data_IF_557844737226
#
_entry.id   IF_557844737226
#
_cell.length_a   1.000
_cell.length_b   1.000
_cell.length_c   1.000
_cell.angle_alpha   90.00
_cell.angle_beta   90.00
_cell.angle_gamma   90.00
#
_symmetry.space_group_name_H-M   'P 1'
#
loop_
_entity.id
_entity.type
_entity.pdbx_description
1 polymer ?
#
# COMPACT_ATOMS: atom_id res chain seq x y z
N UNK A 1 -11.54 -31.43 62.77
CA UNK A 1 -10.17 -30.95 62.20
C UNK A 1 -10.58 -30.48 60.63
N UNK A 2 -10.23 -29.08 60.59
CA UNK A 2 -11.12 -28.75 59.36
C UNK A 2 -10.46 -29.21 58.18
N UNK A 3 -11.42 -29.01 56.79
CA UNK A 3 -11.14 -29.46 55.15
C UNK A 3 -10.66 -27.90 54.71
N UNK A 4 -9.79 -27.78 54.23
CA UNK A 4 -9.18 -26.95 53.79
C UNK A 4 -9.90 -26.23 52.74
N UNK A 5 -9.92 -24.70 52.81
CA UNK A 5 -10.21 -23.91 52.22
C UNK A 5 -9.16 -23.73 50.65
N UNK A 6 -9.91 -23.96 50.41
CA UNK A 6 -9.33 -24.51 48.72
C UNK A 6 -9.77 -22.61 48.10
N UNK A 7 -8.86 -21.71 48.41
CA UNK A 7 -8.73 -20.28 48.03
C UNK A 7 -8.58 -20.61 46.40
N UNK A 8 -9.41 -20.42 45.52
CA UNK A 8 -9.85 -19.96 44.41
C UNK A 8 -9.41 -18.52 44.33
N UNK A 9 -8.50 -17.94 44.53
CA UNK A 9 -8.18 -16.71 43.88
C UNK A 9 -7.95 -16.38 42.58
N UNK A 10 -9.15 -16.57 41.68
CA UNK A 10 -8.96 -16.44 40.41
C UNK A 10 -9.80 -15.36 39.55
N UNK A 11 -9.20 -14.12 39.79
CA UNK A 11 -9.51 -12.99 39.23
C UNK A 11 -8.25 -12.20 39.11
N UNK A 12 -7.40 -12.41 38.81
CA UNK A 12 -6.60 -11.17 37.99
C UNK A 12 -7.07 -10.81 37.09
N UNK A 13 -7.69 -10.03 36.85
CA UNK A 13 -8.54 -9.27 35.93
C UNK A 13 -7.47 -8.13 35.38
N UNK A 14 -6.74 -8.86 34.24
CA UNK A 14 -5.79 -8.38 33.46
C UNK A 14 -6.23 -7.04 32.61
N UNK A 15 -6.80 -5.80 32.96
CA UNK A 15 -7.16 -4.95 32.27
C UNK A 15 -6.29 -4.85 30.73
N UNK A 16 -5.39 -5.26 30.52
CA UNK A 16 -4.47 -4.71 29.41
C UNK A 16 -4.62 -5.10 27.80
N UNK A 17 -6.37 -5.89 27.71
CA UNK A 17 -6.18 -6.41 26.36
C UNK A 17 -7.45 -5.17 25.79
N UNK A 18 -6.30 -4.10 25.35
CA UNK A 18 -7.58 -2.85 24.48
C UNK A 18 -7.57 -3.33 23.37
N UNK A 19 -8.88 -2.81 22.41
CA UNK A 19 -8.97 -2.67 21.39
C UNK A 19 -8.31 -1.26 20.64
N UNK A 20 -7.73 -1.68 19.61
CA UNK A 20 -7.13 -0.24 19.19
C UNK A 20 -7.69 -0.02 17.68
N UNK A 21 -8.00 0.85 17.02
CA UNK A 21 -8.82 1.46 15.75
C UNK A 21 -7.80 0.68 15.03
N UNK A 22 -7.65 0.50 13.71
CA UNK A 22 -6.28 0.28 12.91
C UNK A 22 -7.06 0.26 11.70
N UNK A 23 -6.97 1.03 10.30
CA UNK A 23 -7.04 1.01 8.58
C UNK A 23 -5.74 0.92 8.82
N UNK A 24 -6.12 -0.42 7.38
CA UNK A 24 -4.57 -0.43 6.57
C UNK A 24 -5.39 -0.33 5.20
N UNK A 25 -4.76 0.42 4.25
CA UNK A 25 -4.96 1.12 3.16
C UNK A 25 -3.41 0.56 2.23
N UNK A 26 -3.32 -0.19 0.69
CA UNK A 26 -1.97 -0.27 -0.09
C UNK A 26 -1.99 0.01 -1.59
N UNK A 27 -1.35 0.40 -1.94
CA UNK A 27 -1.28 0.34 -3.65
C UNK A 27 -0.06 -0.85 -4.02
N UNK A 28 0.70 -0.57 -4.97
CA UNK A 28 1.91 -1.52 -5.53
C UNK A 28 3.16 -1.00 -5.19
N UNK A 29 3.22 0.55 -4.83
CA UNK A 29 4.11 1.31 -4.54
C UNK A 29 3.98 1.70 -3.01
N UNK A 30 2.82 1.38 -2.20
CA UNK A 30 3.34 2.02 -0.84
C UNK A 30 2.26 1.25 0.62
N UNK A 31 1.96 1.12 1.80
CA UNK A 31 1.47 0.55 2.57
C UNK A 31 1.21 1.89 3.58
N UNK A 32 -0.13 2.30 3.77
CA UNK A 32 -0.69 3.11 4.77
C UNK A 32 -1.54 2.53 5.79
N UNK A 33 -0.85 2.41 7.05
CA UNK A 33 -1.73 2.20 8.34
C UNK A 33 -2.47 3.52 8.85
N UNK A 34 -3.61 3.32 9.23
CA UNK A 34 -3.62 4.76 10.29
C UNK A 34 -4.19 4.37 11.67
N UNK A 35 -3.83 4.70 12.64
CA UNK A 35 -4.58 4.14 13.60
C UNK A 35 -5.41 5.75 14.53
N UNK A 36 -6.08 5.20 15.41
CA UNK A 36 -7.16 6.12 16.06
C UNK A 36 -6.36 6.60 17.43
N UNK A 37 -6.33 8.03 17.52
CA UNK A 37 -5.35 8.11 19.34
C UNK A 37 -6.58 8.02 19.98
N UNK A 38 -7.60 7.53 20.00
CA UNK A 38 -8.79 7.20 21.09
C UNK A 38 -9.50 5.62 20.81
N UNK A 39 -9.04 4.76 21.79
CA UNK A 39 -9.50 3.52 21.90
C UNK A 39 -11.29 3.43 21.88
N UNK A 40 -11.82 2.29 21.75
CA UNK A 40 -13.20 1.72 21.81
C UNK A 40 -13.81 2.08 23.65
N UNK A 41 -12.94 2.41 24.34
CA UNK A 41 -13.19 3.00 25.85
C UNK A 41 -12.42 4.52 25.22
N UNK A 42 -13.32 5.66 25.74
CA UNK A 42 -12.75 6.91 25.93
C UNK A 42 -11.65 7.17 27.26
N UNK A 43 -11.05 6.32 27.93
CA UNK A 43 -10.22 6.65 29.18
C UNK A 43 -8.65 6.76 28.57
N UNK A 44 -8.41 5.74 27.43
CA UNK A 44 -7.10 5.96 27.48
C UNK A 44 -6.84 6.67 25.85
N UNK A 45 -6.26 7.33 26.05
CA UNK A 45 -5.57 8.19 24.95
C UNK A 45 -3.88 7.04 24.12
N UNK A 46 -3.68 6.74 22.72
CA UNK A 46 -2.93 6.55 22.34
C UNK A 46 -1.75 7.87 21.94
N UNK A 47 -0.66 7.06 22.65
CA UNK A 47 0.60 8.28 22.19
C UNK A 47 1.55 7.46 20.91
N UNK A 48 1.54 8.48 19.79
CA UNK A 48 2.55 8.28 18.38
C UNK A 48 3.62 7.40 18.88
N UNK A 49 4.64 7.62 20.09
CA UNK A 49 5.62 6.54 20.38
C UNK A 49 5.78 5.55 21.13
N UNK A 50 4.46 5.50 21.81
CA UNK A 50 3.93 3.72 21.78
C UNK A 50 3.59 2.24 20.83
N UNK A 51 3.44 3.39 19.52
CA UNK A 51 3.42 2.83 18.38
C UNK A 51 4.18 2.33 17.50
N UNK A 52 4.74 1.29 16.58
CA UNK A 52 5.84 1.03 16.00
C UNK A 52 5.33 0.14 15.04
N UNK A 53 5.83 0.21 14.07
CA UNK A 53 6.00 -0.41 12.76
C UNK A 53 6.93 -1.78 12.34
N UNK A 54 6.31 -2.85 12.31
CA UNK A 54 7.50 -4.09 12.09
C UNK A 54 8.75 -3.99 12.95
N UNK A 55 10.18 -3.47 11.95
CA UNK A 55 11.26 -3.42 12.60
C UNK A 55 11.45 -2.69 13.75
N UNK A 56 10.60 -2.09 14.59
CA UNK A 56 10.67 -0.76 15.05
C UNK A 56 10.42 0.76 14.41
N UNK A 57 10.09 0.54 13.66
CA UNK A 57 9.85 2.23 12.79
C UNK A 57 8.88 2.83 13.71
N UNK A 58 8.84 4.53 13.30
CA UNK A 58 7.81 5.00 13.93
C UNK A 58 7.22 5.51 13.11
N UNK A 59 6.01 6.33 13.52
CA UNK A 59 4.87 7.01 12.97
C UNK A 59 5.57 8.28 12.02
N UNK A 60 5.05 8.05 11.02
CA UNK A 60 5.46 9.36 9.97
C UNK A 60 4.62 10.37 10.00
N UNK A 61 3.33 10.34 10.22
CA UNK A 61 2.77 11.26 10.36
C UNK A 61 1.70 11.30 11.31
N UNK A 62 1.50 12.92 12.06
CA UNK A 62 0.72 12.73 12.91
C UNK A 62 0.05 13.64 13.01
N UNK A 63 -1.69 13.47 12.98
CA UNK A 63 -2.19 14.51 12.97
C UNK A 63 -3.46 14.38 14.46
N UNK A 64 -4.35 15.15 15.03
CA UNK A 64 -5.04 15.39 16.13
C UNK A 64 -6.20 13.60 16.34
N UNK A 65 -6.57 13.59 14.91
CA UNK A 65 -7.67 12.44 14.71
C UNK A 65 -6.59 11.26 14.22
N UNK A 66 -5.54 10.82 14.08
CA UNK A 66 -5.13 10.02 13.56
C UNK A 66 -3.37 9.64 13.70
N UNK A 67 -3.06 8.63 13.45
CA UNK A 67 -1.54 8.78 13.25
C UNK A 67 -1.22 7.81 12.07
N UNK A 68 -0.36 8.00 11.01
CA UNK A 68 -0.22 7.52 10.16
C UNK A 68 1.20 6.60 10.01
N UNK A 69 1.02 6.13 9.40
CA UNK A 69 2.85 4.73 9.30
C UNK A 69 2.62 4.67 7.43
N UNK A 70 3.10 5.60 6.75
CA UNK A 70 3.32 5.71 5.35
C UNK A 70 4.50 4.88 4.81
N UNK A 71 4.76 3.92 4.29
CA UNK A 71 6.09 3.30 3.76
C UNK A 71 5.87 2.51 2.50
N UNK A 72 7.04 2.19 1.70
CA UNK A 72 7.21 1.54 0.78
C UNK A 72 6.92 0.47 0.72
N UNK A 73 6.17 -0.92 0.17
CA UNK A 73 5.75 -2.07 0.09
C UNK A 73 7.27 -2.95 -0.01
N UNK A 74 8.48 -2.26 -0.20
CA UNK A 74 9.65 -3.20 0.16
C UNK A 74 10.41 -2.61 1.11
N UNK A 75 10.07 -1.83 2.12
CA UNK A 75 10.54 -1.58 3.36
C UNK A 75 10.14 -2.14 4.60
N UNK A 76 10.94 -1.56 5.34
CA UNK A 76 10.46 -1.91 7.17
C UNK A 76 9.81 -3.07 8.00
N UNK A 77 9.91 -4.30 6.59
CA UNK A 77 9.54 -5.48 7.29
C UNK A 77 7.79 -6.08 6.37
N UNK A 78 7.65 -4.83 5.61
CA UNK A 78 6.64 -5.22 4.71
C UNK A 78 7.11 -6.63 3.72
N UNK A 79 5.88 -7.62 4.11
CA UNK A 79 6.01 -9.07 2.91
C UNK A 79 5.44 -9.06 1.85
N UNK A 80 5.78 -9.38 0.79
CA UNK A 80 4.21 -9.30 -0.01
C UNK A 80 4.83 -10.74 -0.52
N UNK A 81 3.25 -11.15 -1.11
CA UNK A 81 3.27 -12.61 -1.49
C UNK A 81 2.42 -12.64 -3.09
N UNK A 82 2.24 -13.06 -3.72
CA UNK A 82 1.39 -12.59 -4.64
C UNK A 82 0.51 -13.67 -4.73
N UNK A 83 -0.83 -13.96 -4.24
CA UNK A 83 -1.42 -14.67 -4.06
C UNK A 83 -2.76 -15.06 -5.87
N UNK A 84 -2.62 -14.39 -6.57
CA UNK A 84 -2.96 -14.25 -7.85
C UNK A 84 -2.15 -13.91 -9.04
N UNK A 85 -1.71 -14.07 -10.42
CA UNK A 85 -1.46 -12.91 -11.48
C UNK A 85 -1.30 -11.38 -11.08
N UNK A 86 -2.78 -10.68 -10.85
CA UNK A 86 -3.30 -9.69 -10.77
C UNK A 86 -3.28 -9.63 -9.45
N UNK A 87 -3.23 -9.91 -8.32
CA UNK A 87 -3.45 -9.48 -6.72
C UNK A 87 -2.11 -10.16 -6.17
N UNK A 88 -1.54 -8.78 -5.34
CA UNK A 88 -0.59 -9.06 -4.12
C UNK A 88 -0.88 -8.55 -3.06
N UNK A 89 -0.42 -9.58 -1.97
CA UNK A 89 -1.18 -9.46 -0.56
C UNK A 89 -0.02 -8.95 0.08
N UNK A 90 0.03 -7.61 0.98
CA UNK A 90 1.02 -7.50 1.55
C UNK A 90 0.46 -7.52 3.23
N UNK A 91 1.92 -8.11 3.83
CA UNK A 91 1.56 -8.25 5.01
C UNK A 91 2.67 -7.81 6.44
N UNK A 92 2.24 -7.00 7.34
CA UNK A 92 2.66 -6.06 8.62
C UNK A 92 2.48 -6.23 9.48
N UNK A 93 3.52 -5.76 10.42
CA UNK A 93 3.09 -6.19 11.91
C UNK A 93 3.33 -4.96 12.47
N UNK A 94 2.28 -4.10 13.38
CA UNK A 94 1.95 -3.14 14.45
C UNK A 94 2.50 -3.47 15.56
N UNK A 95 3.31 -2.93 16.41
CA UNK A 95 3.47 -3.18 17.86
C UNK A 95 2.65 -1.75 18.75
N UNK A 96 1.47 -2.04 19.36
CA UNK A 96 1.47 -1.08 20.54
C UNK A 96 2.08 -1.38 21.81
N UNK A 97 2.98 -0.58 22.75
CA UNK A 97 3.63 -0.71 23.83
C UNK A 97 3.29 0.63 24.48
N UNK A 98 2.47 0.00 25.52
CA UNK A 98 2.17 1.40 26.21
C UNK A 98 3.00 1.00 27.13
N UNK A 99 2.88 3.04 27.91
CA UNK A 99 3.56 3.56 28.41
C UNK A 99 3.26 2.74 30.05
N UNK A 100 2.57 2.30 30.54
CA UNK A 100 2.00 1.42 31.80
C UNK A 100 2.63 0.36 32.16
N UNK A 101 3.41 0.08 32.64
CA UNK A 101 4.65 -0.68 32.98
C UNK A 101 4.17 -1.80 33.53
N UNK A 102 2.80 -1.86 33.45
CA UNK A 102 1.92 -3.57 34.11
C UNK A 102 1.09 -3.73 32.95
N UNK A 103 1.61 -3.01 31.42
CA UNK A 103 0.61 -3.81 30.59
C UNK A 103 2.11 -4.77 29.19
N UNK A 104 1.57 -5.79 28.97
CA UNK A 104 2.23 -6.24 27.85
C UNK A 104 2.28 -5.31 26.31
N UNK A 105 3.09 -5.71 25.43
CA UNK A 105 3.13 -5.36 23.91
C UNK A 105 2.31 -6.23 23.80
N UNK A 106 1.28 -5.31 22.57
CA UNK A 106 0.47 -6.11 21.99
C UNK A 106 0.89 -5.95 20.58
N UNK A 107 1.22 -7.30 20.02
CA UNK A 107 1.26 -7.30 18.29
C UNK A 107 -0.02 -7.41 17.78
N UNK A 108 -0.04 -6.77 16.34
CA UNK A 108 -1.20 -6.46 15.59
C UNK A 108 -0.63 -6.85 14.22
N UNK A 109 -1.33 -8.13 13.62
CA UNK A 109 -1.11 -8.35 12.47
C UNK A 109 -1.82 -7.41 11.19
N UNK A 110 -1.10 -7.30 10.34
CA UNK A 110 -2.05 -6.20 9.28
C UNK A 110 -1.79 -6.86 8.10
N UNK A 111 -2.70 -6.77 7.34
CA UNK A 111 -3.05 -7.62 5.95
C UNK A 111 -3.35 -6.43 4.92
N UNK A 112 -3.30 -6.43 3.80
CA UNK A 112 -3.75 -5.60 2.63
C UNK A 112 -2.94 -6.19 1.53
N UNK A 113 -4.74 -6.15 0.42
CA UNK A 113 -4.07 -6.67 -0.77
C UNK A 113 -4.41 -5.50 -2.37
N UNK A 114 -3.52 -4.96 -2.83
CA UNK A 114 -3.63 -4.35 -3.86
C UNK A 114 -3.75 -5.36 -5.67
N UNK A 115 -4.28 -4.40 -6.48
CA UNK A 115 -4.51 -4.96 -8.00
C UNK A 115 -3.49 -4.60 -8.72
N UNK A 116 -2.21 -5.52 -9.29
CA UNK A 116 -1.64 -5.65 -10.52
C UNK A 116 -2.04 -4.53 -11.85
N UNK A 117 -3.11 -5.36 -11.78
CA UNK A 117 -3.94 -4.01 -13.01
C UNK A 117 -4.17 -2.55 -12.89
N UNK A 118 -3.43 -1.82 -13.95
CA UNK A 118 -3.51 -0.83 -13.63
C UNK A 118 -5.09 -0.26 -14.26
N UNK A 119 -5.82 0.76 -13.77
CA UNK A 119 -7.57 0.96 -13.80
C UNK A 119 -7.42 1.62 -15.19
N UNK A 120 -6.36 2.30 -15.92
CA UNK A 120 -6.12 3.29 -16.68
C UNK A 120 -5.62 2.30 -17.91
N UNK A 121 -5.12 1.03 -18.16
CA UNK A 121 -5.08 0.16 -19.72
C UNK A 121 -6.48 -0.77 -19.51
N UNK A 122 -7.43 0.02 -20.27
CA UNK A 122 -8.28 -1.02 -20.78
C UNK A 122 -7.98 -1.28 -22.08
N UNK A 123 -7.80 -2.94 -22.02
CA UNK A 123 -7.06 -3.29 -23.05
C UNK A 123 -7.82 -3.21 -24.61
N UNK A 124 -7.43 -2.54 -25.54
CA UNK A 124 -8.25 -1.97 -26.55
C UNK A 124 -8.33 -3.45 -26.97
N UNK A 125 -9.60 -4.08 -27.31
CA UNK A 125 -9.99 -5.05 -27.90
C UNK A 125 -9.90 -5.05 -29.07
N UNK A 126 -8.44 -5.89 -29.33
CA UNK A 126 -7.95 -6.38 -30.95
C UNK A 126 -9.53 -6.98 -31.47
N UNK A 127 -10.39 -6.57 -31.69
CA UNK A 127 -11.37 -7.07 -32.28
C UNK A 127 -12.07 -5.87 -32.70
N UNK A 128 -11.84 -5.03 -33.88
CA UNK A 128 -12.51 -4.20 -35.01
C UNK A 128 -11.39 -4.06 -35.98
N UNK A 129 -11.03 -4.43 -37.03
CA UNK A 129 -10.75 -3.77 -37.77
C UNK A 129 -11.79 -2.96 -37.98
N UNK A 130 -11.86 -1.39 -37.84
CA UNK A 130 -12.61 -0.16 -38.35
C UNK A 130 -11.96 0.02 -39.41
N UNK A 131 -12.68 -0.72 -40.84
CA UNK A 131 -12.53 -0.38 -42.04
C UNK A 131 -12.63 1.21 -41.86
N UNK A 132 -11.75 1.93 -41.67
CA UNK A 132 -12.14 3.43 -41.94
C UNK A 132 -12.39 3.62 -43.49
N UNK A 133 -13.49 4.31 -43.77
CA UNK A 133 -14.02 4.67 -44.95
C UNK A 133 -12.75 5.57 -45.38
N UNK A 134 -12.47 5.44 -46.79
CA UNK A 134 -11.26 6.47 -46.96
C UNK A 134 -12.17 7.77 -47.00
N UNK A 135 -11.40 8.74 -45.98
CA UNK A 135 -12.34 10.18 -46.08
C UNK A 135 -12.02 11.18 -47.24
N UNK A 136 -13.19 11.72 -48.13
CA UNK A 136 -12.80 12.25 -49.37
C UNK A 136 -11.89 13.22 -49.43
N UNK A 137 -11.63 13.48 -48.06
CA UNK A 137 -10.75 14.72 -47.92
C UNK A 137 -9.01 14.80 -47.83
N UNK A 138 -8.97 13.17 -48.24
CA UNK A 138 -7.69 12.58 -48.14
C UNK A 138 -6.82 12.84 -49.89
N UNK A 139 -6.56 14.39 -50.13
CA UNK A 139 -6.25 14.57 -51.49
C UNK A 139 -4.65 13.42 -51.39
N UNK A 140 -4.92 12.84 -52.72
CA UNK A 140 -3.78 12.26 -53.00
C UNK A 140 -2.50 13.02 -53.94
N UNK A 141 -1.31 13.08 -52.83
CA UNK A 141 -0.08 13.71 -53.02
C UNK A 141 1.03 13.29 -53.76
N UNK A 142 0.44 13.08 -54.76
CA UNK A 142 1.11 12.45 -56.04
C UNK A 142 2.47 13.42 -56.50
N UNK A 143 3.56 12.85 -55.53
CA UNK A 143 4.57 13.47 -55.56
C UNK A 143 5.46 12.78 -57.19
N UNK A 144 5.00 13.92 -58.21
CA UNK A 144 5.89 13.70 -59.18
C UNK A 144 7.75 13.59 -59.19
N UNK A 145 8.14 12.81 -59.54
CA UNK A 145 9.59 12.67 -59.08
C UNK A 145 10.38 14.11 -60.30
N UNK A 146 9.97 15.11 -60.67
CA UNK A 146 10.60 16.02 -61.33
C UNK A 146 10.53 17.48 -60.88
N UNK A 147 10.64 17.50 -59.56
CA UNK A 147 10.92 18.80 -58.66
C UNK A 147 12.15 18.72 -58.09
N UNK A 148 13.25 17.89 -58.26
CA UNK A 148 14.70 17.96 -57.41
C UNK A 148 16.17 17.72 -58.65
N UNK A 149 15.44 18.65 -59.37
CA UNK A 149 16.80 18.81 -60.21
C UNK A 149 18.08 19.85 -59.33
N UNK A 150 18.42 19.49 -58.72
CA UNK A 150 19.99 20.68 -58.48
C UNK A 150 20.85 19.87 -58.13
N UNK A 151 21.62 18.85 -58.99
CA UNK A 151 23.45 18.44 -59.58
C UNK A 151 24.10 17.90 -58.60
N UNK A 152 24.64 17.00 -59.22
CA UNK A 152 25.76 16.23 -58.91
C UNK A 152 27.08 17.49 -58.87
N UNK A 153 28.13 17.08 -58.31
CA UNK A 153 29.83 17.48 -58.80
C UNK A 153 30.52 16.14 -57.86
N UNK A 154 31.12 15.44 -58.64
CA UNK A 154 31.63 14.06 -58.75
C UNK A 154 33.19 14.30 -57.36
N UNK A 155 33.44 13.19 -57.16
CA UNK A 155 34.90 12.60 -57.26
C UNK A 155 35.80 13.17 -56.21
N UNK A 156 36.15 11.99 -55.16
CA UNK A 156 37.73 12.24 -55.15
C UNK A 156 38.59 12.10 -53.84
N UNK A 157 38.58 10.54 -53.38
CA UNK A 157 40.08 10.76 -52.13
C UNK A 157 41.62 11.45 -52.51
N UNK A 158 41.79 11.69 -51.65
CA UNK A 158 43.63 10.97 -51.13
C UNK A 158 43.25 10.28 -50.06
#
# INVERSE_FOLDING_TARGET
MALGVWSLLAALIWPCTESIYVTVSCSMDWVMILVSPCGHNSDLYIFADELRLGSGCPVTQIQTSAYGFIYPVHDRGIRTKVVSEDTLLFQTEMFFNPRIVHCESQKIPLECSASRKSVWLTPVSADNEMKLDPSPFIADFETTPEELGLLSSSDGFP
#
